data_IF_012284152372
#
_entry.id   IF_012284152372
#
_cell.length_a   1.000
_cell.length_b   1.000
_cell.length_c   1.000
_cell.angle_alpha   90.00
_cell.angle_beta   90.00
_cell.angle_gamma   90.00
#
_symmetry.space_group_name_H-M   'P 1'
#
loop_
_entity.id
_entity.type
_entity.pdbx_description
1 polymer ?
#
# COMPACT_ATOMS: atom_id res chain seq x y z
N UNK A 1 12.41 -3.90 -11.27
CA UNK A 1 11.32 -4.44 -11.06
C UNK A 1 11.03 -3.74 -9.95
N UNK A 2 9.54 -3.49 -9.70
CA UNK A 2 9.20 -2.98 -8.26
C UNK A 2 8.33 -3.94 -7.71
N UNK A 3 8.47 -4.30 -6.83
CA UNK A 3 7.98 -5.34 -5.51
C UNK A 3 6.63 -4.66 -4.81
N UNK A 4 6.05 -5.09 -4.78
CA UNK A 4 4.78 -4.39 -4.09
C UNK A 4 5.02 -3.74 -2.68
N UNK A 5 5.93 -4.50 -2.08
CA UNK A 5 6.50 -3.83 -0.77
C UNK A 5 7.07 -2.05 -1.33
N UNK A 6 8.40 -1.93 -2.50
CA UNK A 6 8.37 -0.69 -2.60
C UNK A 6 7.21 0.26 -3.68
N UNK A 7 6.20 -0.82 -4.06
CA UNK A 7 5.22 0.39 -4.83
C UNK A 7 4.29 1.00 -3.15
N UNK A 8 3.94 -0.08 -2.43
CA UNK A 8 3.21 0.54 -1.29
C UNK A 8 4.39 1.34 -0.29
N UNK A 9 5.12 1.37 -0.20
CA UNK A 9 5.93 2.82 0.23
C UNK A 9 6.12 3.91 -0.73
N UNK A 10 6.50 3.92 -1.58
CA UNK A 10 6.76 4.65 -2.41
C UNK A 10 4.66 5.27 -2.68
N UNK A 11 3.70 5.00 -2.61
CA UNK A 11 2.68 5.04 -2.26
C UNK A 11 2.05 6.08 -1.05
N UNK A 12 2.60 5.66 -0.22
CA UNK A 12 2.89 6.21 0.99
C UNK A 12 3.92 7.59 0.96
N UNK A 13 4.78 7.61 0.55
CA UNK A 13 5.53 8.28 0.31
C UNK A 13 5.15 9.72 -0.62
N UNK A 14 4.58 9.44 -1.96
CA UNK A 14 3.86 10.43 -2.48
C UNK A 14 2.30 10.89 -1.73
N UNK A 15 1.74 10.32 -1.04
CA UNK A 15 0.38 10.83 -0.49
C UNK A 15 1.29 11.89 0.92
N UNK A 16 2.73 11.86 1.15
CA UNK A 16 2.90 12.73 2.51
C UNK A 16 3.05 11.87 4.08
N UNK A 17 2.66 10.72 3.74
CA UNK A 17 2.59 10.42 5.21
C UNK A 17 3.82 9.15 5.60
N UNK A 18 3.90 9.47 6.87
CA UNK A 18 4.70 8.33 7.95
C UNK A 18 4.29 7.52 8.30
N UNK A 19 5.43 5.98 8.31
CA UNK A 19 4.81 4.73 8.57
C UNK A 19 3.71 5.36 10.29
N UNK A 20 3.98 5.93 10.99
CA UNK A 20 3.22 5.73 12.45
C UNK A 20 1.90 6.33 11.60
N UNK A 21 1.80 7.75 10.90
CA UNK A 21 0.58 8.62 10.79
C UNK A 21 -0.30 7.92 9.88
N UNK A 22 0.31 7.15 8.78
CA UNK A 22 -0.71 6.29 8.52
C UNK A 22 -1.44 4.97 9.11
N UNK A 23 -0.56 4.37 10.00
CA UNK A 23 -0.83 3.73 11.20
C UNK A 23 -2.00 3.82 12.13
N UNK A 24 -1.21 5.10 12.39
CA UNK A 24 -2.88 5.94 13.21
C UNK A 24 -3.46 6.49 12.62
N UNK A 25 -3.83 6.77 11.18
CA UNK A 25 -5.01 6.88 10.34
C UNK A 25 -6.13 5.53 10.51
N UNK A 26 -5.31 4.79 10.16
CA UNK A 26 -6.14 3.22 10.22
C UNK A 26 -6.57 2.35 11.33
N UNK A 27 -6.01 3.24 12.30
CA UNK A 27 -5.88 2.45 13.48
C UNK A 27 -5.25 1.56 13.87
N UNK A 28 -4.01 1.26 13.41
CA UNK A 28 -3.22 0.26 13.61
C UNK A 28 -1.58 -0.02 14.12
N UNK A 29 -1.01 -0.41 14.76
CA UNK A 29 0.38 -0.43 14.99
C UNK A 29 1.02 -0.33 14.33
N UNK A 30 2.03 0.64 14.51
CA UNK A 30 3.02 0.98 13.31
C UNK A 30 4.23 -0.63 12.62
N UNK A 31 4.30 -1.28 13.96
CA UNK A 31 5.17 -2.61 13.47
C UNK A 31 4.19 -3.42 12.39
N UNK A 32 2.84 -3.51 12.70
CA UNK A 32 2.14 -3.77 11.50
C UNK A 32 2.02 -3.51 10.52
N UNK A 33 2.23 -2.24 10.29
CA UNK A 33 2.12 -1.29 8.57
C UNK A 33 3.65 -1.75 8.16
N UNK A 34 5.19 -1.55 8.92
CA UNK A 34 5.84 -2.16 8.67
C UNK A 34 5.86 -3.22 8.22
N UNK A 35 5.42 -4.55 8.32
CA UNK A 35 5.73 -5.21 7.79
C UNK A 35 4.68 -5.54 6.75
N UNK A 36 3.83 -4.83 6.45
CA UNK A 36 3.25 -4.88 4.87
C UNK A 36 4.32 -4.01 4.18
N UNK A 37 4.83 -3.73 4.25
CA UNK A 37 5.80 -2.68 3.52
C UNK A 37 7.29 -3.80 2.77
N UNK A 38 7.31 -4.06 4.24
CA UNK A 38 7.93 -5.41 4.37
C UNK A 38 7.78 -7.33 3.31
N UNK A 39 6.79 -6.81 3.39
CA UNK A 39 5.92 -7.71 3.13
C UNK A 39 6.13 -9.25 3.32
N UNK A 40 6.18 -9.37 5.05
CA UNK A 40 6.13 -10.08 6.08
C UNK A 40 4.88 -10.32 6.83
N UNK A 41 3.64 -9.80 6.21
CA UNK A 41 2.16 -9.95 6.88
C UNK A 41 1.81 -9.10 5.16
N UNK A 42 0.39 -10.33 5.00
CA UNK A 42 -0.65 -9.53 4.24
C UNK A 42 -2.32 -8.23 5.27
N UNK A 43 -2.23 -7.59 4.60
CA UNK A 43 -3.75 -7.14 5.50
C UNK A 43 -4.89 -8.01 5.54
N UNK A 44 -5.37 -7.79 6.49
CA UNK A 44 -6.93 -8.37 6.32
C UNK A 44 -7.76 -7.42 5.17
N UNK A 45 -9.00 -8.36 4.82
CA UNK A 45 -9.48 -7.29 3.95
C UNK A 45 -10.19 -6.16 4.81
N UNK A 46 -10.52 -5.63 6.12
CA UNK A 46 -10.63 -4.75 6.30
C UNK A 46 -10.01 -4.02 6.58
N UNK A 47 -8.41 -4.39 6.61
CA UNK A 47 -7.40 -3.10 7.02
C UNK A 47 -6.90 -2.82 5.30
N UNK A 48 -7.39 -3.69 4.42
CA UNK A 48 -7.31 -3.32 3.29
C UNK A 48 -7.89 -2.15 2.52
N UNK A 49 -8.93 -2.16 2.87
CA UNK A 49 -10.30 -1.53 2.44
C UNK A 49 -9.47 0.07 3.28
N UNK A 50 -9.62 0.03 4.49
CA UNK A 50 -8.94 1.03 5.61
C UNK A 50 -7.71 1.78 4.51
N UNK A 51 -6.43 0.84 3.87
CA UNK A 51 -5.59 1.65 3.21
C UNK A 51 -5.84 1.99 2.28
N UNK A 52 -6.84 1.49 1.35
CA UNK A 52 -7.56 1.66 -0.12
C UNK A 52 -7.89 3.41 -0.13
N UNK A 53 -9.14 3.39 0.83
CA UNK A 53 -9.37 4.80 1.26
C UNK A 53 -7.73 5.70 1.15
N UNK A 54 -7.41 5.54 2.27
CA UNK A 54 -6.26 6.81 2.80
C UNK A 54 -5.40 6.60 1.84
N UNK A 55 -5.30 5.62 0.57
CA UNK A 55 -4.13 5.60 -0.31
C UNK A 55 -4.48 6.10 -1.75
N UNK A 56 -6.13 6.09 -2.15
CA UNK A 56 -6.36 6.56 -2.54
C UNK A 56 -6.54 5.48 -4.33
N UNK A 57 -6.46 3.99 -3.65
CA UNK A 57 -6.27 3.10 -4.87
C UNK A 57 -7.37 2.04 -4.68
N UNK A 58 -7.46 0.80 -5.40
CA UNK A 58 -8.50 -0.20 -5.57
C UNK A 58 -7.51 -1.06 -3.64
N UNK A 59 -9.05 -1.75 -3.18
CA UNK A 59 -8.29 -2.70 -1.69
C UNK A 59 -7.82 -4.16 -2.23
N UNK A 60 -8.76 -4.53 -3.50
CA UNK A 60 -8.05 -5.92 -3.82
C UNK A 60 -6.87 -5.90 -4.86
N UNK A 61 -6.28 -4.89 -4.35
CA UNK A 61 -4.48 -4.45 -5.30
C UNK A 61 -3.47 -5.57 -3.91
N UNK A 62 -4.02 -5.18 -2.51
CA UNK A 62 -3.12 -6.13 -1.43
C UNK A 62 -3.42 -7.81 -2.01
N UNK A 63 -4.44 -8.32 -2.94
CA UNK A 63 -4.75 -9.39 -2.63
C UNK A 63 -4.41 -9.71 -3.90
N UNK A 64 -4.28 -9.63 -5.22
CA UNK A 64 -4.14 -9.79 -6.75
C UNK A 64 -2.46 -10.23 -6.24
N UNK A 65 -2.79 -11.36 -6.87
CA UNK A 65 -1.63 -12.43 -7.78
C UNK A 65 -0.69 -11.92 -8.57
N UNK A 66 -1.12 -11.38 -9.43
CA UNK A 66 -0.41 -10.76 -10.87
C UNK A 66 0.34 -9.18 -10.89
N UNK A 67 0.42 -8.37 -9.84
CA UNK A 67 0.69 -7.15 -9.58
C UNK A 67 2.41 -6.98 -9.49
N UNK A 68 3.13 -7.88 -9.66
CA UNK A 68 4.08 -7.63 -9.96
C UNK A 68 4.38 -7.48 -11.57
N UNK A 69 3.73 -7.12 -12.54
CA UNK A 69 4.25 -6.77 -13.69
C UNK A 69 3.19 -5.59 -14.22
N UNK A 70 2.18 -5.01 -13.62
CA UNK A 70 1.43 -3.85 -14.14
C UNK A 70 1.39 -2.57 -13.91
N UNK A 71 2.01 -2.44 -12.75
CA UNK A 71 2.44 -1.29 -12.23
C UNK A 71 3.69 -0.59 -12.98
N UNK A 72 3.31 -0.82 -13.77
CA UNK A 72 4.53 0.03 -15.28
C UNK A 72 3.55 1.43 -15.86
N UNK A 73 3.96 2.40 -14.87
CA UNK A 73 3.42 3.83 -14.96
C UNK A 73 2.62 4.02 -16.31
N UNK A 74 1.44 4.35 -15.64
CA UNK A 74 0.45 5.17 -17.07
C UNK A 74 -0.03 6.47 -16.37
N UNK A 75 1.27 7.43 -16.09
CA UNK A 75 1.33 8.70 -15.98
C UNK A 75 2.08 9.05 -17.91
N UNK A 76 1.16 8.65 -18.53
CA UNK A 76 1.43 9.75 -20.07
C UNK A 76 0.44 8.97 -20.66
N UNK A 77 -0.82 9.62 -20.46
CA UNK A 77 -1.90 10.07 -22.03
C UNK A 77 -2.31 11.77 -21.47
N UNK A 78 -2.36 12.56 -22.51
CA UNK A 78 -3.29 13.44 -22.25
C UNK A 78 -4.47 13.07 -23.23
#
# INVERSE_FOLDING_TARGET
MTTLKQWLKKLREDKGYTQESIADKIGIAKTTYSSYEQGYRRPSISTAKKLAEVLDVPWTIFFDNEVRKTYVYDKEVI
#
